data_IF_882366900660
#
_entry.id   IF_882366900660
#
_cell.length_a   1.000
_cell.length_b   1.000
_cell.length_c   1.000
_cell.angle_alpha   90.00
_cell.angle_beta   90.00
_cell.angle_gamma   90.00
#
_symmetry.space_group_name_H-M   'P 1'
#
loop_
_entity.id
_entity.type
_entity.pdbx_description
1 polymer ?
#
# COMPACT_ATOMS: atom_id res chain seq x y z
N UNK A 1 -27.17 9.93 -33.71
CA UNK A 1 -26.68 11.00 -32.97
C UNK A 1 -26.32 11.00 -31.42
N UNK A 2 -25.48 10.02 -30.99
CA UNK A 2 -25.63 9.81 -29.53
C UNK A 2 -24.02 10.43 -28.98
N UNK A 3 -24.07 11.97 -29.06
CA UNK A 3 -22.77 12.08 -28.23
C UNK A 3 -22.85 13.02 -26.69
N UNK A 4 -24.02 13.46 -26.47
CA UNK A 4 -24.30 14.30 -25.06
C UNK A 4 -24.11 13.73 -23.94
N UNK A 5 -23.87 12.29 -23.81
CA UNK A 5 -23.98 11.72 -22.50
C UNK A 5 -22.52 12.00 -21.71
N UNK A 6 -21.61 11.61 -23.01
CA UNK A 6 -19.97 11.06 -22.28
C UNK A 6 -19.82 13.20 -21.91
N UNK A 7 -19.68 13.93 -22.93
CA UNK A 7 -19.42 15.50 -22.51
C UNK A 7 -20.46 15.47 -21.28
N UNK A 8 -21.67 16.01 -21.06
CA UNK A 8 -22.16 16.06 -19.67
C UNK A 8 -21.58 15.09 -18.43
N UNK A 9 -20.99 14.48 -18.29
CA UNK A 9 -20.10 13.51 -17.48
C UNK A 9 -18.74 14.02 -17.58
N UNK A 10 -18.08 14.21 -18.61
CA UNK A 10 -16.69 15.12 -17.85
C UNK A 10 -16.80 16.12 -17.41
N UNK A 11 -18.07 17.45 -17.58
CA UNK A 11 -18.37 18.27 -17.19
C UNK A 11 -18.54 18.36 -16.05
N UNK A 12 -19.41 17.23 -15.38
CA UNK A 12 -19.15 17.08 -13.94
C UNK A 12 -18.29 16.65 -13.50
N UNK A 13 -17.79 15.98 -14.24
CA UNK A 13 -16.68 15.37 -13.16
C UNK A 13 -15.50 16.10 -13.35
N UNK A 14 -15.24 17.49 -14.00
CA UNK A 14 -14.40 18.61 -14.08
C UNK A 14 -14.90 19.61 -12.87
N UNK A 15 -16.09 20.03 -12.64
CA UNK A 15 -17.23 20.78 -11.99
C UNK A 15 -16.49 20.23 -10.51
N UNK A 16 -16.88 18.97 -10.50
CA UNK A 16 -16.90 18.65 -8.98
C UNK A 16 -15.43 18.45 -8.70
N UNK A 17 -14.17 18.00 -9.43
CA UNK A 17 -12.79 18.12 -9.04
C UNK A 17 -12.19 19.76 -8.46
N UNK A 18 -12.74 20.94 -8.97
CA UNK A 18 -12.13 21.74 -9.11
C UNK A 18 -13.32 22.17 -7.78
N UNK A 19 -14.79 22.08 -7.14
CA UNK A 19 -15.03 22.91 -6.08
C UNK A 19 -14.43 21.69 -4.80
N UNK A 20 -13.89 20.61 -5.11
CA UNK A 20 -13.43 19.39 -3.55
C UNK A 20 -12.29 19.89 -3.95
N UNK A 21 -11.20 20.18 -4.90
CA UNK A 21 -9.97 20.39 -4.23
C UNK A 21 -9.41 21.09 -3.45
N UNK A 22 -10.16 22.64 -3.59
CA UNK A 22 -9.74 23.38 -2.38
C UNK A 22 -10.21 23.06 -0.97
N UNK A 23 -11.10 22.35 -0.55
CA UNK A 23 -11.41 21.87 0.65
C UNK A 23 -10.59 20.41 0.88
N UNK A 24 -9.84 19.95 -0.03
CA UNK A 24 -8.94 19.06 0.26
C UNK A 24 -7.66 19.49 0.63
N UNK A 25 -7.56 20.59 0.17
CA UNK A 25 -6.04 21.67 0.35
C UNK A 25 -6.33 22.05 1.79
N UNK A 26 -7.53 22.56 2.11
CA UNK A 26 -7.72 22.93 3.66
C UNK A 26 -7.89 22.39 4.60
N UNK A 27 -8.83 20.79 4.77
CA UNK A 27 -8.63 19.87 5.64
C UNK A 27 -7.26 19.38 5.65
N UNK A 28 -6.52 18.95 4.53
CA UNK A 28 -4.60 18.94 4.79
C UNK A 28 -4.02 19.59 5.75
N UNK A 29 -4.51 21.11 5.84
CA UNK A 29 -3.36 22.13 6.66
C UNK A 29 -4.09 21.91 7.72
N UNK A 30 -5.62 21.98 8.05
CA UNK A 30 -6.11 22.30 9.08
C UNK A 30 -5.86 20.86 10.21
N UNK A 31 -5.86 19.58 9.57
CA UNK A 31 -5.96 18.22 10.16
C UNK A 31 -4.18 17.80 10.03
N UNK A 32 -3.49 17.96 11.31
CA UNK A 32 -2.41 17.41 11.43
C UNK A 32 -3.19 15.51 12.33
N UNK A 33 -2.05 14.63 11.47
CA UNK A 33 -2.63 13.48 11.59
C UNK A 33 -3.76 12.32 10.89
N UNK A 34 -3.63 12.93 9.63
CA UNK A 34 -4.72 12.00 8.86
C UNK A 34 -3.96 10.33 8.40
N UNK A 35 -4.89 10.01 8.53
CA UNK A 35 -4.46 8.50 7.91
C UNK A 35 -3.79 8.49 7.01
N UNK A 36 -3.28 7.46 6.70
CA UNK A 36 -2.41 7.21 5.37
C UNK A 36 -3.43 7.10 3.76
N UNK A 37 -4.42 5.97 4.24
CA UNK A 37 -5.00 5.70 3.20
C UNK A 37 -6.00 7.23 2.47
N UNK A 38 -6.33 7.71 3.51
CA UNK A 38 -6.71 9.63 3.53
C UNK A 38 -5.51 10.14 2.74
N UNK A 39 -4.73 10.14 2.93
CA UNK A 39 -3.09 11.16 2.10
C UNK A 39 -3.51 10.73 0.74
N UNK A 40 -3.40 9.12 0.67
CA UNK A 40 -2.96 8.83 -0.55
C UNK A 40 -4.42 8.92 -1.59
N UNK A 41 -5.92 9.05 -0.79
CA UNK A 41 -6.22 9.41 -1.45
C UNK A 41 -6.43 10.68 -2.14
N UNK A 42 -5.92 11.88 -1.09
CA UNK A 42 -5.77 13.50 -1.57
C UNK A 42 -4.78 13.11 -2.66
N UNK A 43 -4.26 12.22 -2.74
CA UNK A 43 -2.49 12.36 -3.55
C UNK A 43 -3.54 11.73 -4.92
N UNK A 44 -4.35 10.99 -5.31
CA UNK A 44 -5.23 11.08 -6.18
C UNK A 44 -6.07 11.80 -6.45
N UNK A 45 -6.18 12.53 -6.27
CA UNK A 45 -7.51 13.88 -6.20
C UNK A 45 -6.75 14.63 -6.53
N UNK A 46 -5.85 14.75 -6.78
CA UNK A 46 -4.09 15.74 -7.56
C UNK A 46 -3.65 16.98 -6.68
N UNK A 47 -3.62 16.65 -5.06
CA UNK A 47 -3.02 17.31 -4.00
C UNK A 47 -2.13 17.08 -3.70
N UNK A 48 -0.30 17.52 -3.97
CA UNK A 48 0.65 17.20 -3.50
C UNK A 48 0.70 16.85 -2.15
N UNK A 49 0.72 15.10 -1.72
CA UNK A 49 1.05 14.76 -0.48
C UNK A 49 2.89 14.37 -0.54
N UNK A 50 3.83 14.33 -0.21
CA UNK A 50 4.70 14.44 0.00
C UNK A 50 5.18 12.69 -0.40
N UNK A 51 4.19 12.38 -0.08
CA UNK A 51 3.93 10.52 -0.40
C UNK A 51 3.88 10.23 -1.51
N UNK A 52 3.60 11.15 -2.46
CA UNK A 52 3.55 10.78 -4.32
C UNK A 52 4.15 10.89 -5.40
N UNK A 53 5.39 11.35 -4.57
CA UNK A 53 6.45 11.11 -5.25
C UNK A 53 7.21 9.78 -5.56
N UNK A 54 6.98 9.00 -3.93
CA UNK A 54 7.23 7.67 -4.17
C UNK A 54 6.73 6.52 -4.70
N UNK A 55 5.26 6.73 -5.02
CA UNK A 55 4.51 5.88 -5.39
C UNK A 55 3.90 5.39 -6.94
N UNK A 56 4.62 6.22 -8.03
CA UNK A 56 4.38 5.48 -9.28
C UNK A 56 5.17 4.31 -9.71
N UNK A 57 6.38 3.21 -8.90
CA UNK A 57 6.77 2.73 -9.38
C UNK A 57 6.92 1.44 -8.19
N UNK A 58 6.28 1.77 -7.24
CA UNK A 58 5.65 0.51 -5.99
C UNK A 58 4.29 0.01 -5.70
N UNK A 59 3.86 0.63 -7.16
CA UNK A 59 1.95 0.23 -6.15
C UNK A 59 1.35 -0.78 -7.03
N UNK A 60 2.27 -1.86 -7.18
CA UNK A 60 1.99 -2.93 -7.28
C UNK A 60 1.83 -4.04 -6.33
N UNK A 61 2.66 -3.89 -5.20
CA UNK A 61 2.93 -4.28 -3.94
C UNK A 61 2.28 -4.30 -3.23
N UNK A 62 1.33 -3.12 -2.60
CA UNK A 62 0.89 -2.84 -1.25
C UNK A 62 -0.26 -3.05 -0.52
N UNK A 63 -1.37 -3.26 -1.80
CA UNK A 63 -2.56 -3.06 -1.76
C UNK A 63 -3.22 -4.21 -1.36
N UNK A 64 -2.97 -5.39 -1.68
CA UNK A 64 -3.15 -7.11 -1.66
C UNK A 64 -2.66 -7.36 0.03
N UNK A 65 -3.63 -7.79 0.86
CA UNK A 65 -3.71 -8.21 1.98
C UNK A 65 -3.09 -9.86 1.45
N UNK A 66 -1.52 -9.81 1.67
CA UNK A 66 -0.85 -11.15 0.95
C UNK A 66 -1.33 -12.01 1.74
N UNK A 67 -2.12 -12.89 1.77
CA UNK A 67 -2.75 -14.36 2.28
C UNK A 67 -1.94 -15.19 2.55
N UNK A 68 -1.64 -15.54 4.14
CA UNK A 68 -0.24 -16.08 4.63
C UNK A 68 0.13 -17.16 4.08
N UNK A 69 0.83 -17.62 3.21
CA UNK A 69 1.31 -18.47 3.02
C UNK A 69 1.67 -19.95 4.04
N UNK A 70 1.43 -21.16 3.62
CA UNK A 70 2.08 -22.08 4.63
C UNK A 70 3.21 -21.85 4.74
N UNK A 71 4.36 -22.36 5.58
CA UNK A 71 5.19 -22.65 6.09
C UNK A 71 5.78 -24.16 4.67
N UNK A 72 6.70 -24.10 3.83
CA UNK A 72 7.39 -24.77 3.32
C UNK A 72 7.16 -26.24 3.49
N UNK A 73 8.35 -26.30 4.80
CA UNK A 73 8.50 -27.35 5.53
C UNK A 73 7.38 -28.44 6.42
N UNK A 74 6.21 -27.68 6.14
CA UNK A 74 5.42 -28.05 7.64
C UNK A 74 4.47 -29.09 6.44
N UNK A 75 4.09 -30.33 6.86
CA UNK A 75 3.52 -31.28 5.91
C UNK A 75 2.08 -30.34 6.07
N UNK A 76 0.84 -30.64 5.15
CA UNK A 76 -0.33 -30.19 4.90
C UNK A 76 -1.06 -29.82 5.82
N UNK A 77 -0.97 -31.46 6.50
CA UNK A 77 -1.89 -30.99 7.81
C UNK A 77 -1.57 -30.29 9.01
N UNK A 78 -1.04 -30.06 8.80
CA UNK A 78 -0.35 -28.89 10.18
C UNK A 78 -0.70 -27.37 9.67
N UNK A 79 -1.45 -27.37 8.04
CA UNK A 79 -1.53 -25.95 8.11
C UNK A 79 -1.24 -24.77 8.72
N UNK A 80 0.52 -24.75 8.83
CA UNK A 80 1.37 -23.16 9.59
C UNK A 80 0.81 -22.16 8.60
N UNK A 81 0.19 -21.36 8.87
CA UNK A 81 0.26 -19.98 8.37
C UNK A 81 1.67 -19.07 8.79
N UNK A 82 2.35 -18.44 8.02
CA UNK A 82 3.61 -17.74 8.18
C UNK A 82 3.75 -16.43 7.64
N UNK A 83 4.15 -15.46 8.15
CA UNK A 83 5.06 -14.06 7.74
C UNK A 83 6.04 -13.89 7.45
N UNK A 84 6.92 -15.26 8.00
CA UNK A 84 8.60 -15.28 7.48
C UNK A 84 9.17 -15.63 6.90
N UNK A 85 9.58 -15.55 6.24
CA UNK A 85 10.53 -16.11 4.99
C UNK A 85 12.00 -16.48 5.03
N UNK A 86 12.94 -17.15 4.92
CA UNK A 86 14.17 -17.69 4.48
C UNK A 86 14.67 -16.68 3.96
N UNK A 87 16.21 -15.66 4.35
CA UNK A 87 17.06 -14.64 3.63
C UNK A 87 17.60 -15.25 2.16
N UNK A 88 17.82 -16.62 2.31
CA UNK A 88 18.57 -17.48 1.11
C UNK A 88 17.36 -17.66 -0.17
N UNK A 89 16.58 -18.39 0.53
CA UNK A 89 16.00 -18.51 -0.64
C UNK A 89 14.37 -17.83 -0.50
N UNK A 90 13.82 -17.05 0.12
CA UNK A 90 12.14 -16.91 -0.03
C UNK A 90 11.38 -17.19 0.19
N UNK A 91 11.53 -19.04 0.71
CA UNK A 91 10.47 -19.58 0.90
C UNK A 91 9.61 -19.39 2.48
N UNK A 92 8.54 -19.60 2.64
CA UNK A 92 7.94 -19.21 3.68
C UNK A 92 8.36 -20.50 5.14
N UNK A 93 8.92 -19.99 6.00
CA UNK A 93 9.34 -20.60 7.01
C UNK A 93 8.84 -20.34 8.59
N UNK A 94 7.99 -21.74 9.09
CA UNK A 94 7.42 -21.57 10.96
C UNK A 94 9.19 -21.37 11.82
N UNK A 95 8.41 -20.67 12.59
CA UNK A 95 9.73 -20.61 14.25
C UNK A 95 9.86 -22.01 14.16
N UNK A 96 9.48 -23.44 14.54
CA UNK A 96 10.22 -24.56 14.24
C UNK A 96 11.11 -25.11 12.91
N UNK A 97 10.88 -24.46 11.95
CA UNK A 97 11.81 -24.64 10.72
C UNK A 97 12.62 -23.37 10.92
N UNK A 98 12.93 -22.20 10.79
CA UNK A 98 13.43 -21.19 10.62
C UNK A 98 14.15 -21.37 12.77
N UNK A 99 15.91 -21.10 11.59
CA UNK A 99 16.71 -20.96 12.38
C UNK A 99 16.76 -19.19 12.77
N UNK A 100 17.41 -18.33 13.67
CA UNK A 100 17.38 -16.78 13.79
C UNK A 100 19.00 -16.78 14.64
N UNK A 101 19.80 -15.97 13.18
CA UNK A 101 20.72 -15.56 13.41
C UNK A 101 20.82 -14.12 14.08
N UNK A 102 21.50 -14.40 15.54
CA UNK A 102 21.52 -13.01 15.78
C UNK A 102 23.18 -12.51 15.85
N UNK A 103 23.34 -11.37 14.93
CA UNK A 103 24.84 -10.99 15.08
C UNK A 103 24.72 -9.08 16.19
N UNK A 104 25.86 -9.28 16.88
CA UNK A 104 26.09 -8.16 17.16
C UNK A 104 26.68 -6.98 16.83
N UNK A 105 26.54 -5.86 17.14
CA UNK A 105 26.37 -4.38 15.85
C UNK A 105 27.61 -4.73 15.78
N UNK A 106 28.91 -5.05 16.09
CA UNK A 106 30.36 -4.93 15.70
C UNK A 106 30.28 -6.04 14.99
N UNK A 107 30.15 -7.37 14.68
CA UNK A 107 30.09 -7.95 13.35
C UNK A 107 29.17 -7.99 12.51
N UNK A 108 28.18 -6.89 12.35
CA UNK A 108 27.30 -6.57 11.22
C UNK A 108 27.85 -5.60 9.96
N UNK A 109 29.07 -5.03 10.66
CA UNK A 109 30.06 -4.27 9.90
C UNK A 109 31.18 -4.77 9.22
#
# INVERSE_FOLDING_TARGET
MGGGHNTQRMFIKELVKELVVPQIHRRREESPGLSKNILEAMGRCGVPTSLSAVTSEIQEQSCQNKRRKRCYYCRAARDRKVNTYCCECSKPVCREHSHIIVICYQCMR
#
